data_IF_285281814748
#
_entry.id   IF_285281814748
#
_cell.length_a   1.000
_cell.length_b   1.000
_cell.length_c   1.000
_cell.angle_alpha   90.00
_cell.angle_beta   90.00
_cell.angle_gamma   90.00
#
_symmetry.space_group_name_H-M   'P 1'
#
loop_
_entity.id
_entity.type
_entity.pdbx_description
1 polymer ?
#
# COMPACT_ATOMS: atom_id res chain seq x y z
N UNK A 1 -11.59 -18.07 -15.63
CA UNK A 1 -10.43 -17.80 -15.00
C UNK A 1 -9.67 -18.42 -14.72
N UNK A 2 -8.26 -17.89 -15.11
CA UNK A 2 -7.15 -19.28 -14.99
C UNK A 2 -6.09 -17.65 -14.43
N UNK A 3 -4.84 -18.46 -13.22
CA UNK A 3 -4.13 -17.75 -12.57
C UNK A 3 -4.38 -17.35 -11.29
N UNK A 4 -3.94 -18.40 -10.35
CA UNK A 4 -2.94 -18.00 -9.44
C UNK A 4 -2.62 -19.47 -9.02
N UNK A 5 -1.57 -19.96 -9.16
CA UNK A 5 -0.98 -21.06 -8.86
C UNK A 5 0.60 -20.97 -7.78
N UNK A 6 0.80 -21.17 -6.67
CA UNK A 6 1.94 -21.59 -5.96
C UNK A 6 2.86 -20.44 -5.31
N UNK A 7 3.19 -20.41 -4.52
CA UNK A 7 3.69 -21.16 -3.29
C UNK A 7 3.62 -20.83 -2.07
N UNK A 8 3.70 -21.57 -0.83
CA UNK A 8 3.70 -21.37 0.15
C UNK A 8 4.76 -22.12 0.91
N UNK A 9 5.96 -21.68 1.71
CA UNK A 9 6.46 -22.24 2.59
C UNK A 9 8.44 -22.36 1.57
N UNK A 10 8.74 -21.81 2.57
CA UNK A 10 9.97 -21.92 3.65
C UNK A 10 11.06 -21.22 3.87
N UNK A 11 10.97 -21.24 5.24
CA UNK A 11 11.83 -20.42 6.03
C UNK A 11 13.24 -21.52 6.71
N UNK A 12 14.05 -21.17 6.85
CA UNK A 12 15.41 -22.00 7.06
C UNK A 12 17.03 -21.32 7.05
N UNK A 13 17.39 -20.98 8.14
CA UNK A 13 18.53 -20.35 8.40
C UNK A 13 19.71 -21.35 7.38
N UNK A 14 20.81 -20.87 6.84
CA UNK A 14 22.39 -21.57 7.69
C UNK A 14 23.16 -20.29 7.06
N UNK A 15 24.06 -19.81 8.03
CA UNK A 15 25.55 -19.47 7.78
C UNK A 15 26.68 -19.25 6.92
N UNK A 16 27.42 -18.20 7.05
CA UNK A 16 28.79 -17.90 6.67
C UNK A 16 29.44 -19.05 5.88
N UNK A 17 30.25 -18.22 4.45
CA UNK A 17 31.51 -18.64 4.41
C UNK A 17 31.94 -17.61 3.46
N UNK A 18 33.25 -17.48 3.55
CA UNK A 18 33.98 -16.53 2.90
C UNK A 18 34.75 -17.05 1.68
N UNK A 19 34.99 -15.89 1.01
CA UNK A 19 36.18 -15.67 -0.36
C UNK A 19 36.25 -16.19 -1.86
N UNK A 20 36.37 -15.18 -2.36
CA UNK A 20 37.21 -14.82 -3.65
C UNK A 20 37.26 -15.83 -4.54
N UNK A 21 36.93 -15.62 -5.76
CA UNK A 21 37.88 -15.44 -7.06
C UNK A 21 37.45 -14.86 -7.82
N UNK A 22 38.11 -13.75 -8.76
CA UNK A 22 38.22 -12.69 -9.67
C UNK A 22 38.10 -14.08 -11.12
N UNK A 23 37.63 -13.72 -11.75
CA UNK A 23 38.15 -13.75 -13.38
C UNK A 23 37.33 -13.44 -14.61
N UNK A 24 37.59 -12.06 -15.03
CA UNK A 24 36.90 -11.65 -16.23
C UNK A 24 37.48 -12.77 -17.45
N UNK A 25 36.14 -12.57 -18.46
CA UNK A 25 36.15 -13.21 -20.10
C UNK A 25 35.24 -12.10 -20.74
N UNK A 26 35.74 -11.23 -21.21
CA UNK A 26 34.91 -10.28 -22.24
C UNK A 26 35.21 -11.24 -23.51
N UNK A 27 33.96 -11.57 -24.10
CA UNK A 27 34.23 -12.48 -25.41
C UNK A 27 33.70 -11.68 -26.53
N UNK A 28 33.89 -10.84 -27.31
CA UNK A 28 33.65 -9.74 -28.63
C UNK A 28 34.03 -10.91 -30.09
N UNK A 29 32.94 -10.50 -30.82
CA UNK A 29 33.18 -10.91 -32.31
C UNK A 29 32.60 -12.36 -32.86
N UNK A 30 31.73 -12.10 -33.61
CA UNK A 30 32.27 -11.27 -35.23
C UNK A 30 30.72 -11.33 -35.98
N UNK A 31 31.22 -10.50 -36.97
CA UNK A 31 30.20 -10.50 -38.26
C UNK A 31 30.18 -11.05 -39.10
N UNK A 32 29.26 -10.93 -40.13
CA UNK A 32 29.11 -11.63 -41.72
C UNK A 32 27.59 -12.19 -41.74
N UNK A 33 26.95 -11.79 -42.30
CA UNK A 33 26.83 -11.27 -43.81
C UNK A 33 25.98 -10.46 -44.46
N UNK A 34 25.69 -9.40 -44.93
CA UNK A 34 24.82 -8.07 -45.84
C UNK A 34 24.14 -9.69 -47.06
N UNK A 35 23.26 -9.12 -47.43
CA UNK A 35 22.62 -9.36 -49.26
C UNK A 35 21.73 -8.66 -48.57
N UNK A 36 22.09 -7.71 -50.28
CA UNK A 36 21.22 -6.50 -50.61
C UNK A 36 19.54 -7.46 -51.28
N UNK A 37 18.62 -7.08 -51.72
CA UNK A 37 18.55 -5.71 -52.65
C UNK A 37 16.96 -5.68 -52.70
N UNK A 38 16.27 -4.04 -53.18
CA UNK A 38 15.19 -4.01 -53.76
C UNK A 38 15.51 -2.11 -53.92
N UNK A 39 15.65 -1.14 -54.14
CA UNK A 39 15.82 0.07 -54.25
C UNK A 39 13.77 0.49 -55.06
N UNK A 40 13.58 1.69 -53.87
CA UNK A 40 13.02 2.68 -54.93
C UNK A 40 12.82 4.34 -54.19
N UNK A 41 14.17 4.73 -55.33
CA UNK A 41 14.10 6.22 -56.05
C UNK A 41 13.14 7.19 -55.74
N UNK A 42 13.09 7.96 -55.29
CA UNK A 42 12.65 9.34 -55.70
C UNK A 42 13.14 10.64 -54.91
N UNK A 43 13.93 11.44 -55.62
CA UNK A 43 15.22 12.50 -54.90
C UNK A 43 13.83 13.87 -55.12
N UNK A 44 14.32 14.69 -54.30
CA UNK A 44 14.42 15.73 -54.28
C UNK A 44 15.86 16.72 -53.47
N UNK A 45 16.96 17.16 -53.84
CA UNK A 45 17.31 18.12 -53.63
C UNK A 45 17.42 18.87 -52.50
N UNK A 46 18.14 19.09 -51.51
CA UNK A 46 19.31 19.92 -51.02
C UNK A 46 18.96 21.37 -50.83
N UNK A 47 19.78 21.99 -49.78
CA UNK A 47 20.20 22.84 -49.47
C UNK A 47 20.97 22.83 -48.48
N UNK A 48 22.34 23.63 -48.11
CA UNK A 48 23.04 23.35 -46.97
C UNK A 48 23.40 24.94 -46.97
N UNK A 49 23.25 25.12 -45.43
CA UNK A 49 24.67 25.87 -44.96
C UNK A 49 24.59 26.38 -43.53
N UNK A 50 25.80 25.96 -42.83
CA UNK A 50 26.27 26.87 -42.08
C UNK A 50 25.91 26.28 -40.30
N UNK A 51 27.04 25.80 -39.65
CA UNK A 51 27.64 26.04 -38.52
C UNK A 51 26.48 26.87 -37.39
N UNK A 52 26.25 26.34 -36.29
CA UNK A 52 25.92 26.63 -34.92
C UNK A 52 26.84 25.66 -34.01
N UNK A 53 28.00 25.78 -33.54
CA UNK A 53 28.77 24.57 -32.54
C UNK A 53 28.34 25.51 -31.29
N UNK A 54 26.91 24.54 -30.32
CA UNK A 54 26.79 25.05 -28.50
C UNK A 54 27.99 24.49 -28.02
N UNK A 55 28.43 25.50 -27.56
CA UNK A 55 29.58 24.92 -26.74
C UNK A 55 28.83 24.23 -25.00
N UNK A 56 29.29 23.45 -25.29
CA UNK A 56 29.02 22.31 -23.56
C UNK A 56 29.41 23.40 -23.05
N UNK A 57 29.77 24.63 -22.17
CA UNK A 57 29.65 25.04 -20.67
C UNK A 57 29.10 23.66 -20.32
N UNK A 58 30.07 22.72 -18.93
CA UNK A 58 29.97 23.00 -17.49
C UNK A 58 29.34 24.01 -16.86
N UNK A 59 28.27 24.27 -16.84
CA UNK A 59 27.65 24.50 -15.48
C UNK A 59 27.58 23.72 -14.82
N UNK A 60 28.10 22.59 -13.53
CA UNK A 60 27.84 21.92 -12.25
C UNK A 60 27.02 22.89 -12.03
N UNK A 61 25.69 23.70 -12.17
CA UNK A 61 24.89 23.66 -11.42
C UNK A 61 24.14 22.46 -10.95
N UNK A 62 24.33 22.35 -9.02
CA UNK A 62 23.94 21.57 -8.49
C UNK A 62 22.82 21.76 -8.47
N UNK A 63 21.66 20.93 -9.83
CA UNK A 63 20.03 20.91 -9.39
C UNK A 63 19.97 20.47 -8.54
N UNK A 64 18.90 21.32 -7.69
CA UNK A 64 18.19 21.17 -6.39
C UNK A 64 17.45 19.70 -7.27
N UNK A 65 17.93 19.00 -7.09
CA UNK A 65 16.93 17.82 -7.12
C UNK A 65 15.79 17.68 -6.25
N UNK A 66 14.27 18.63 -6.76
CA UNK A 66 13.78 19.23 -6.16
C UNK A 66 13.31 18.97 -5.26
N UNK A 67 13.13 20.06 -4.05
CA UNK A 67 12.20 19.82 -2.81
C UNK A 67 10.92 18.74 -3.02
N UNK A 68 9.97 18.99 -4.29
CA UNK A 68 9.06 18.83 -4.99
C UNK A 68 9.36 16.92 -5.32
N UNK A 69 10.52 16.80 -6.22
CA UNK A 69 10.56 15.52 -6.77
C UNK A 69 11.11 14.46 -5.04
N UNK A 70 11.43 14.81 -3.84
CA UNK A 70 11.70 14.16 -2.82
C UNK A 70 10.45 14.07 -2.42
N UNK A 71 9.46 14.76 -2.21
CA UNK A 71 8.14 14.99 -1.72
C UNK A 71 6.99 13.86 -2.63
N UNK A 72 7.11 13.85 -3.45
CA UNK A 72 6.73 13.12 -4.08
C UNK A 72 6.91 11.06 -4.21
N UNK A 73 8.69 11.19 -3.79
CA UNK A 73 8.93 10.16 -3.87
C UNK A 73 8.34 9.70 -2.38
N UNK A 74 9.10 10.33 -1.06
CA UNK A 74 8.13 10.08 0.24
C UNK A 74 6.84 9.52 0.07
N UNK A 75 5.52 10.35 -0.70
CA UNK A 75 4.05 9.98 -0.85
C UNK A 75 3.91 8.73 -1.38
N UNK A 76 5.02 8.33 -2.82
CA UNK A 76 4.79 7.16 -3.52
C UNK A 76 5.31 5.70 -2.24
N UNK A 77 5.81 6.26 -1.52
CA UNK A 77 7.26 5.10 -0.61
C UNK A 77 5.88 5.04 0.88
N UNK A 78 5.19 5.83 1.23
CA UNK A 78 3.93 5.97 2.25
C UNK A 78 3.24 4.41 1.53
N UNK A 79 2.60 4.96 0.32
CA UNK A 79 1.33 3.99 -0.52
C UNK A 79 2.30 2.23 -0.47
N UNK A 80 3.97 2.55 -0.66
CA UNK A 80 4.35 0.98 -0.56
C UNK A 80 3.87 0.57 0.55
N UNK A 81 4.52 1.36 1.95
CA UNK A 81 5.04 0.88 3.42
C UNK A 81 2.97 0.52 3.48
N UNK A 82 1.83 0.98 3.19
CA UNK A 82 1.20 0.51 3.35
C UNK A 82 0.27 -0.91 2.80
N UNK A 83 0.80 -1.00 1.49
CA UNK A 83 0.47 -2.15 0.72
C UNK A 83 1.24 -3.23 1.24
N UNK A 84 2.56 -3.17 1.82
CA UNK A 84 3.63 -4.28 2.84
C UNK A 84 3.39 -4.02 3.66
N UNK A 85 2.23 -3.81 4.27
CA UNK A 85 1.69 -3.69 5.20
C UNK A 85 3.19 -3.20 6.50
N UNK A 86 3.48 -2.51 7.03
CA UNK A 86 4.81 -2.08 7.45
C UNK A 86 4.44 -1.55 8.98
N UNK A 87 5.15 -1.51 10.01
CA UNK A 87 4.97 -1.51 11.08
C UNK A 87 4.97 0.49 11.44
N UNK A 88 4.76 0.79 12.44
CA UNK A 88 4.58 2.23 12.64
C UNK A 88 5.96 2.24 13.28
N UNK A 89 6.55 1.35 14.07
CA UNK A 89 8.16 1.66 13.70
C UNK A 89 9.24 1.51 12.90
N UNK A 90 8.91 0.18 12.02
CA UNK A 90 9.34 0.81 11.18
C UNK A 90 9.52 2.03 10.06
N UNK A 91 8.11 2.13 10.12
CA UNK A 91 8.05 3.81 9.31
C UNK A 91 8.15 5.05 9.89
N UNK A 92 8.53 4.85 11.15
CA UNK A 92 8.79 5.88 12.21
C UNK A 92 10.51 6.15 11.65
N UNK A 93 11.07 4.77 11.66
CA UNK A 93 12.88 4.42 11.42
C UNK A 93 13.15 5.46 10.30
N UNK A 94 12.31 4.93 9.11
CA UNK A 94 12.42 4.83 7.80
C UNK A 94 11.79 6.18 7.52
N UNK A 95 11.57 7.32 8.20
CA UNK A 95 11.20 8.75 8.06
C UNK A 95 12.27 9.68 8.72
N UNK A 96 13.03 8.74 9.69
CA UNK A 96 14.10 9.13 10.46
C UNK A 96 13.67 9.92 12.16
N UNK A 97 12.11 9.59 12.70
CA UNK A 97 11.61 10.18 13.44
C UNK A 97 11.51 8.96 15.02
N UNK A 98 12.40 8.37 14.70
CA UNK A 98 12.83 7.20 15.71
C UNK A 98 13.16 8.39 17.12
N UNK A 99 13.15 7.75 18.03
CA UNK A 99 14.06 8.58 19.39
C UNK A 99 14.18 9.93 19.27
N UNK A 100 13.01 10.43 18.45
CA UNK A 100 12.12 12.24 19.07
C UNK A 100 11.54 11.92 20.17
N UNK A 101 11.12 12.92 20.98
CA UNK A 101 10.01 13.31 21.94
C UNK A 101 8.74 13.66 21.03
N UNK A 102 7.82 13.23 21.35
CA UNK A 102 6.14 13.97 20.61
C UNK A 102 6.09 15.47 20.37
N UNK A 103 7.20 16.02 20.50
CA UNK A 103 7.27 17.88 20.50
C UNK A 103 8.16 18.08 19.41
N UNK A 104 9.24 17.11 19.80
CA UNK A 104 10.35 17.33 18.35
C UNK A 104 10.06 16.63 17.03
N UNK A 105 9.12 15.22 17.19
CA UNK A 105 8.92 14.38 15.85
C UNK A 105 7.47 15.05 15.25
N UNK A 106 6.11 16.27 16.26
CA UNK A 106 5.32 16.60 15.44
C UNK A 106 5.69 17.79 14.39
N UNK A 107 6.86 18.50 14.87
CA UNK A 107 7.64 19.87 14.53
C UNK A 107 8.37 19.21 13.58
N UNK A 108 8.67 17.97 13.20
CA UNK A 108 9.99 17.41 11.99
C UNK A 108 8.97 17.40 10.65
N UNK A 109 9.81 18.11 9.37
CA UNK A 109 9.43 17.91 8.28
C UNK A 109 8.63 16.33 7.66
N UNK A 110 9.31 15.46 8.48
CA UNK A 110 8.90 14.50 7.51
C UNK A 110 8.00 13.65 8.45
N UNK A 111 7.26 14.54 9.75
CA UNK A 111 6.22 13.83 10.41
C UNK A 111 4.65 13.72 10.02
N UNK A 112 4.71 14.40 8.69
CA UNK A 112 3.44 14.91 8.10
C UNK A 112 3.49 13.58 7.12
N UNK A 113 4.55 12.38 6.38
CA UNK A 113 4.12 11.50 5.82
C UNK A 113 3.82 10.53 7.17
N UNK A 114 4.20 10.75 7.96
CA UNK A 114 3.95 9.84 9.33
C UNK A 114 2.53 9.49 9.59
N UNK A 115 1.79 10.88 9.67
CA UNK A 115 0.51 11.16 9.86
C UNK A 115 -0.48 10.72 8.58
N UNK A 116 0.24 10.95 7.17
CA UNK A 116 -0.29 10.37 6.49
C UNK A 116 -0.81 8.79 6.07
N UNK A 117 0.82 8.01 7.11
CA UNK A 117 0.67 6.74 6.60
C UNK A 117 -0.07 6.12 8.16
N UNK A 118 -0.11 6.86 9.37
CA UNK A 118 -0.99 6.37 9.87
C UNK A 118 -2.28 6.35 9.98
N UNK A 119 -3.03 7.34 9.10
CA UNK A 119 -4.18 7.83 9.31
C UNK A 119 -4.94 7.09 7.61
N UNK A 120 -4.19 6.37 6.72
CA UNK A 120 -4.32 5.63 5.83
C UNK A 120 -4.13 3.95 6.37
N UNK A 121 -3.16 3.69 7.03
CA UNK A 121 -2.90 2.23 7.35
C UNK A 121 -4.84 1.68 8.04
N UNK A 122 -5.38 2.20 8.44
CA UNK A 122 -6.57 2.40 9.00
C UNK A 122 -7.87 1.88 7.81
N UNK A 123 -7.45 3.16 6.88
CA UNK A 123 -8.61 2.99 6.15
C UNK A 123 -8.38 1.88 5.16
N UNK A 124 -6.94 1.52 4.79
CA UNK A 124 -6.25 0.55 3.94
C UNK A 124 -7.05 -1.02 4.57
N UNK A 125 -6.42 -1.38 6.19
CA UNK A 125 -6.95 -2.12 6.99
C UNK A 125 -8.27 -2.49 6.93
N UNK A 126 -10.12 -1.53 6.92
CA UNK A 126 -10.76 -1.50 6.72
C UNK A 126 -11.33 -2.01 5.25
N UNK A 127 -10.76 -1.55 4.72
CA UNK A 127 -11.50 -1.43 3.02
C UNK A 127 -10.54 -2.95 2.64
N UNK A 128 -9.52 -3.52 3.00
CA UNK A 128 -8.70 -4.66 2.77
C UNK A 128 -9.82 -5.74 3.40
N UNK A 129 -10.11 -5.98 4.68
CA UNK A 129 -11.00 -6.87 5.31
C UNK A 129 -12.03 -6.99 4.32
N UNK A 130 -12.58 -5.52 4.00
CA UNK A 130 -14.31 -5.68 3.18
C UNK A 130 -13.59 -6.63 1.80
N UNK A 131 -12.84 -5.95 0.96
CA UNK A 131 -12.19 -7.11 -0.22
C UNK A 131 -12.32 -8.47 -0.45
N UNK A 132 -11.67 -8.77 1.31
CA UNK A 132 -11.66 -10.24 1.35
C UNK A 132 -12.78 -10.80 2.06
N UNK A 133 -13.56 -10.12 2.10
CA UNK A 133 -15.16 -11.29 2.22
C UNK A 133 -15.32 -11.14 3.92
N UNK A 134 -14.61 -10.56 4.54
CA UNK A 134 -14.34 -10.70 6.31
C UNK A 134 -15.88 -10.46 6.72
N UNK A 135 -16.58 -11.21 7.62
CA UNK A 135 -17.59 -10.98 8.11
C UNK A 135 -17.59 -9.77 9.22
N UNK A 136 -18.14 -9.16 9.05
CA UNK A 136 -18.22 -8.28 10.89
C UNK A 136 -17.97 -9.26 12.34
N UNK A 137 -18.26 -10.09 12.43
CA UNK A 137 -17.84 -11.19 13.33
C UNK A 137 -16.65 -11.96 12.87
N UNK A 138 -16.18 -12.34 11.83
CA UNK A 138 -14.40 -12.43 12.05
C UNK A 138 -13.35 -11.38 12.26
N UNK A 139 -14.28 -10.07 12.19
CA UNK A 139 -13.09 -9.12 12.29
C UNK A 139 -12.79 -8.86 14.23
N UNK A 140 -15.05 -9.05 14.53
CA UNK A 140 -15.00 -9.13 15.98
C UNK A 140 -13.60 -9.95 17.03
N UNK A 141 -14.02 -11.81 16.22
CA UNK A 141 -13.09 -12.64 16.78
C UNK A 141 -11.40 -12.11 16.75
N UNK A 142 -10.87 -11.53 15.10
CA UNK A 142 -9.52 -11.10 14.95
C UNK A 142 -9.43 -9.97 16.15
N UNK A 143 -10.22 -9.06 16.71
CA UNK A 143 -9.73 -7.90 17.52
C UNK A 143 -10.14 -8.51 18.63
N UNK A 144 -10.07 -9.68 19.43
CA UNK A 144 -10.01 -10.88 20.67
C UNK A 144 -11.29 -10.77 21.20
N UNK A 145 -12.63 -9.82 20.65
CA UNK A 145 -13.64 -10.08 21.15
C UNK A 145 -14.65 -11.01 21.63
N UNK A 146 -14.29 -12.25 20.71
CA UNK A 146 -15.23 -13.61 20.71
C UNK A 146 -15.69 -13.91 21.74
N UNK A 147 -14.87 -13.60 23.12
CA UNK A 147 -15.38 -14.22 24.45
C UNK A 147 -16.14 -13.35 25.56
N UNK A 148 -16.43 -11.45 24.50
CA UNK A 148 -17.15 -10.89 25.64
C UNK A 148 -18.64 -11.00 25.41
N UNK A 149 -18.77 -10.96 26.90
CA UNK A 149 -20.85 -11.29 26.85
C UNK A 149 -21.15 -10.21 26.42
N UNK A 150 -22.77 -9.61 26.34
CA UNK A 150 -23.16 -8.61 26.18
C UNK A 150 -23.49 -7.40 27.36
N UNK A 151 -23.75 -8.36 28.51
CA UNK A 151 -23.01 -7.75 30.22
C UNK A 151 -21.68 -7.21 29.69
N UNK A 152 -21.00 -6.87 29.39
CA UNK A 152 -19.46 -6.76 29.61
C UNK A 152 -18.93 -5.64 28.14
N UNK A 153 -20.09 -5.09 27.28
CA UNK A 153 -20.34 -4.20 25.95
C UNK A 153 -19.52 -3.13 26.70
N UNK A 154 -20.00 -2.84 27.45
CA UNK A 154 -19.43 -0.83 27.93
C UNK A 154 -18.09 -1.10 28.79
N UNK A 155 -17.35 -2.46 28.97
CA UNK A 155 -16.03 -2.67 29.70
C UNK A 155 -15.21 -2.07 27.87
N UNK A 156 -16.04 -2.25 26.98
CA UNK A 156 -14.53 -2.34 25.62
C UNK A 156 -14.86 -1.03 25.13
N UNK A 157 -15.93 -0.52 25.03
CA UNK A 157 -16.47 0.60 24.11
C UNK A 157 -15.08 1.99 24.23
N UNK A 158 -14.36 2.10 25.48
CA UNK A 158 -13.30 2.95 25.23
C UNK A 158 -12.08 2.37 24.76
N UNK A 159 -11.94 1.11 24.08
CA UNK A 159 -11.13 0.14 23.96
C UNK A 159 -10.81 1.02 22.05
N UNK A 160 -9.16 0.70 21.63
CA UNK A 160 -9.04 0.62 20.46
C UNK A 160 -9.57 -0.01 19.48
N UNK A 161 -9.60 -1.04 19.74
CA UNK A 161 -9.86 -2.27 18.86
C UNK A 161 -11.47 -1.79 19.14
N UNK A 162 -11.92 -1.47 19.65
CA UNK A 162 -13.53 -1.62 19.48
C UNK A 162 -14.06 0.13 18.48
N UNK A 163 -12.98 0.55 18.64
CA UNK A 163 -13.10 2.29 17.68
C UNK A 163 -12.98 1.45 16.12
N UNK A 164 -11.55 0.29 16.30
CA UNK A 164 -11.59 0.22 14.62
C UNK A 164 -12.41 -1.12 14.48
N UNK A 165 -13.28 -1.94 15.25
CA UNK A 165 -14.43 -2.63 14.80
C UNK A 165 -15.66 -1.38 14.45
N UNK A 166 -16.12 -0.85 15.45
CA UNK A 166 -16.93 0.43 14.72
C UNK A 166 -16.68 0.70 13.16
N UNK A 167 -15.62 1.66 13.38
CA UNK A 167 -14.99 1.69 11.87
C UNK A 167 -15.22 0.73 10.84
N UNK A 168 -14.91 -0.36 10.87
CA UNK A 168 -15.09 -1.42 10.10
C UNK A 168 -16.97 -1.84 9.93
N UNK A 169 -17.62 -1.92 11.07
CA UNK A 169 -19.21 -2.19 11.02
C UNK A 169 -19.97 -0.98 9.89
N UNK A 170 -19.52 0.53 10.30
CA UNK A 170 -19.60 1.42 9.48
C UNK A 170 -19.43 1.80 8.05
N UNK A 171 -18.52 1.00 7.40
CA UNK A 171 -17.64 0.62 5.94
C UNK A 171 -18.12 -0.70 5.52
N UNK A 172 -18.62 -1.23 6.05
CA UNK A 172 -19.15 -2.34 5.72
C UNK A 172 -20.66 -2.56 5.61
N UNK A 173 -21.19 -2.08 6.71
CA UNK A 173 -22.59 -1.05 6.12
C UNK A 173 -22.80 -0.06 4.81
N UNK A 174 -22.08 0.54 4.94
CA UNK A 174 -22.18 1.36 3.93
C UNK A 174 -21.77 1.29 2.58
N UNK A 175 -21.24 0.70 2.55
CA UNK A 175 -20.45 -0.09 0.91
C UNK A 175 -22.24 -1.51 0.83
N UNK A 176 -22.43 -1.97 1.64
CA UNK A 176 -23.29 -2.79 0.75
C UNK A 176 -24.84 -2.14 0.74
N UNK A 177 -25.04 -1.50 1.69
CA UNK A 177 -25.69 -0.64 0.80
C UNK A 177 -26.42 0.16 -0.21
N UNK A 178 -24.79 0.78 -0.42
CA UNK A 178 -24.08 1.41 -2.09
C UNK A 178 -24.37 0.27 -3.22
N UNK A 179 -23.85 -0.84 -2.59
CA UNK A 179 -24.13 -1.94 -3.69
C UNK A 179 -25.29 -2.08 -3.41
N UNK A 180 -26.16 -2.73 -3.12
CA UNK A 180 -27.74 -2.66 -2.98
C UNK A 180 -28.49 -1.57 -3.82
N UNK A 181 -28.20 -0.31 -3.44
CA UNK A 181 -29.07 0.81 -4.15
C UNK A 181 -28.09 0.80 -5.79
N UNK A 182 -27.36 0.49 -6.05
CA UNK A 182 -26.55 0.25 -7.45
C UNK A 182 -26.81 -1.17 -8.07
N UNK A 183 -28.01 -1.80 -7.71
CA UNK A 183 -28.26 -3.48 -8.51
C UNK A 183 -26.83 -4.23 -8.21
N UNK A 184 -25.79 -4.07 -7.37
CA UNK A 184 -24.96 -4.72 -7.35
C UNK A 184 -25.45 -5.84 -6.16
N UNK A 185 -24.94 -7.10 -6.54
CA UNK A 185 -24.69 -7.96 -5.38
C UNK A 185 -23.61 -8.18 -4.09
N UNK A 186 -23.98 -7.62 -3.02
CA UNK A 186 -23.45 -7.25 -1.73
C UNK A 186 -22.48 -9.10 -1.74
N UNK A 187 -21.86 -8.85 -0.72
CA UNK A 187 -20.74 -9.86 -0.37
C UNK A 187 -22.03 -11.34 0.43
N UNK A 188 -21.29 -12.28 -0.02
CA UNK A 188 -21.85 -13.49 0.21
C UNK A 188 -21.90 -13.56 1.81
N UNK A 189 -23.04 -13.71 2.86
CA UNK A 189 -22.87 -14.32 4.50
C UNK A 189 -22.74 -12.70 4.93
N UNK A 190 -23.29 -11.68 4.86
CA UNK A 190 -23.36 -10.69 5.73
C UNK A 190 -23.59 -10.72 6.95
N UNK A 191 -24.05 -11.69 7.30
CA UNK A 191 -23.66 -11.83 8.74
C UNK A 191 -23.55 -13.57 8.90
N UNK A 192 -22.34 -13.68 9.97
CA UNK A 192 -21.73 -14.94 10.40
C UNK A 192 -23.24 -15.74 11.04
N UNK A 193 -22.52 -16.72 10.62
CA UNK A 193 -23.97 -17.87 11.54
C UNK A 193 -23.33 -18.10 12.92
N UNK A 194 -22.05 -17.73 13.27
CA UNK A 194 -21.40 -17.63 14.13
C UNK A 194 -21.16 -16.94 15.30
N UNK A 195 -22.41 -15.41 14.67
CA UNK A 195 -21.94 -14.42 15.13
C UNK A 195 -22.53 -14.20 16.91
N UNK A 196 -21.88 -14.37 17.80
CA UNK A 196 -22.14 -14.10 19.12
C UNK A 196 -23.17 -12.70 19.40
N UNK A 197 -23.94 -13.21 20.34
CA UNK A 197 -25.14 -12.29 20.52
C UNK A 197 -24.52 -11.05 20.94
N UNK A 198 -23.08 -11.15 21.65
CA UNK A 198 -22.07 -9.81 22.15
C UNK A 198 -21.93 -8.56 20.84
N UNK A 199 -21.58 -9.50 19.90
CA UNK A 199 -21.11 -8.59 18.62
C UNK A 199 -22.37 -8.33 17.77
N UNK A 200 -23.60 -8.95 17.87
CA UNK A 200 -24.88 -8.96 17.29
C UNK A 200 -24.92 -7.73 18.20
N UNK A 201 -25.67 -7.37 19.49
CA UNK A 201 -25.98 -6.63 20.12
C UNK A 201 -24.70 -4.68 20.10
N UNK A 202 -23.44 -5.03 19.11
CA UNK A 202 -22.66 -4.22 19.79
C UNK A 202 -22.94 -3.35 18.28
N UNK A 203 -22.92 -4.17 17.28
CA UNK A 203 -23.29 -3.51 15.64
C UNK A 203 -24.72 -3.21 15.68
N UNK A 204 -25.39 -3.42 16.18
CA UNK A 204 -26.74 -3.10 15.63
C UNK A 204 -27.13 -1.65 17.29
N UNK A 205 -26.53 -1.64 17.89
CA UNK A 205 -25.80 -0.36 18.91
C UNK A 205 -25.51 0.74 17.61
N UNK A 206 -24.19 0.14 17.07
CA UNK A 206 -23.23 0.93 15.94
C UNK A 206 -23.80 1.43 14.88
N UNK A 207 -24.88 0.80 14.33
CA UNK A 207 -25.88 0.87 13.27
C UNK A 207 -26.72 2.38 13.65
N UNK A 208 -27.39 1.89 14.62
CA UNK A 208 -28.72 3.13 14.99
C UNK A 208 -27.80 4.12 15.50
N UNK A 209 -26.89 4.11 16.20
CA UNK A 209 -25.92 5.43 16.59
C UNK A 209 -25.87 5.83 15.00
N UNK A 210 -25.26 5.48 14.26
CA UNK A 210 -25.58 6.20 12.88
C UNK A 210 -26.58 6.63 12.27
N UNK A 211 -27.41 6.55 12.58
CA UNK A 211 -29.25 7.30 11.91
C UNK A 211 -30.03 5.93 11.30
N UNK A 212 -29.35 4.74 10.83
CA UNK A 212 -29.65 3.04 10.23
C UNK A 212 -30.39 2.62 10.73
N UNK A 213 -31.57 2.36 10.14
CA UNK A 213 -32.47 1.29 11.00
C UNK A 213 -32.66 -0.52 10.41
N UNK A 214 -32.67 -1.21 11.85
CA UNK A 214 -32.36 -2.55 11.10
C UNK A 214 -33.70 -3.21 9.92
#
# INVERSE_FOLDING_TARGET
MRFFQVVVVTIGCLLNYDEVVSATSKVERTKISTMALSQRTMSNTVLSNEKRTLRTSRTTDAYDESTEEKSLLKHWKVRLWLEAERTDEYVLNALKLNGLDDAAMKTHQNYKYYQRFTRKALEYRVAKWFIKKRTTFSVWDELGFKTIQPKQLDQITNNVNFGVYKQYVNYFDSNVEWKLNNGFNPPVGLISRDATPAEMTARTKIMAETGRSD
#
